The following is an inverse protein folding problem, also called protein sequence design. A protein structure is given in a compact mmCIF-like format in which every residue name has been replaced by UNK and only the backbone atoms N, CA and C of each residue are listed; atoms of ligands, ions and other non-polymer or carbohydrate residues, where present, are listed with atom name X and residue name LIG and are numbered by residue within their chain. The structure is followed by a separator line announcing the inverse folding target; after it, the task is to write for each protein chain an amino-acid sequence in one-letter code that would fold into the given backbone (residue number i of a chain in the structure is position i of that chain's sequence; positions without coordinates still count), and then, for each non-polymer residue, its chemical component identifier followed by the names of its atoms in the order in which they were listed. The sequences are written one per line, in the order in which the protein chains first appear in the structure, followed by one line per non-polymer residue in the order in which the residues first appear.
data_IF_103462542303
#
_entry.id   IF_103462542303
#
_cell.length_a   1.000
_cell.length_b   1.000
_cell.length_c   1.000
_cell.angle_alpha   90.00
_cell.angle_beta   90.00
_cell.angle_gamma   90.00
#
_symmetry.space_group_name_H-M   'P 1'
#
loop_
_entity.id
_entity.type
_entity.pdbx_description
1 polymer ?
#
# COMPACT_ATOMS: atom_id res chain seq x y z
N UNK A 1 19.29 -14.91 7.21
CA UNK A 1 19.13 -13.98 7.33
C UNK A 1 18.16 -13.85 7.52
N UNK A 2 17.82 -12.92 8.91
CA UNK A 2 15.94 -12.88 9.24
C UNK A 2 15.05 -11.77 8.99
N UNK A 3 13.96 -11.94 7.81
CA UNK A 3 13.56 -10.81 7.53
C UNK A 3 11.60 -10.82 8.44
N UNK A 4 11.45 -9.80 8.09
CA UNK A 4 9.27 -9.95 8.09
C UNK A 4 8.84 -9.65 7.12
N UNK A 5 7.89 -10.22 6.61
CA UNK A 5 6.69 -10.47 5.34
C UNK A 5 5.46 -9.98 5.84
N UNK A 6 5.16 -8.65 5.50
CA UNK A 6 3.61 -8.40 6.36
C UNK A 6 2.94 -8.24 4.52
N UNK A 7 1.18 -8.84 4.61
CA UNK A 7 1.04 -8.67 3.70
C UNK A 7 -0.67 -8.56 4.37
N UNK A 8 -1.92 -8.56 3.65
CA UNK A 8 -3.18 -8.20 3.92
C UNK A 8 -4.16 -8.83 3.31
N UNK A 9 -4.39 -10.51 3.43
CA UNK A 9 -5.49 -10.98 2.83
C UNK A 9 -6.81 -10.58 2.48
N UNK A 10 -7.15 -9.51 3.22
CA UNK A 10 -8.67 -8.82 2.97
C UNK A 10 -8.76 -7.48 3.99
N UNK A 11 -9.77 -7.01 3.63
CA UNK A 11 -9.91 -5.71 4.57
C UNK A 11 -10.03 -5.83 6.21
N UNK A 12 -9.08 -5.18 6.86
CA UNK A 12 -9.03 -5.44 8.16
C UNK A 12 -8.64 -6.52 8.46
N UNK A 13 -7.39 -7.70 7.55
CA UNK A 13 -6.77 -8.49 8.12
C UNK A 13 -5.69 -8.61 7.71
N UNK A 14 -4.53 -8.23 8.81
CA UNK A 14 -3.19 -7.87 8.59
C UNK A 14 -2.56 -9.56 9.18
N UNK A 15 -1.63 -10.17 7.84
CA UNK A 15 -0.64 -11.27 8.49
C UNK A 15 0.67 -11.08 8.44
N UNK A 16 1.37 -11.34 9.13
CA UNK A 16 2.82 -11.38 9.42
C UNK A 16 3.85 -13.03 9.67
N UNK A 17 4.66 -12.70 8.69
CA UNK A 17 5.43 -13.97 8.76
C UNK A 17 6.87 -13.49 9.09
N UNK A 18 8.25 -14.29 10.22
CA UNK A 18 9.43 -14.01 10.10
C UNK A 18 9.73 -15.40 9.24
N UNK A 19 10.82 -14.64 8.47
CA UNK A 19 10.99 -15.55 7.07
C UNK A 19 12.86 -15.74 7.61
N UNK A 20 13.58 -17.06 7.45
CA UNK A 20 15.04 -17.40 7.18
C UNK A 20 15.56 -17.00 6.04
N UNK A 21 15.92 -16.46 4.86
CA UNK A 21 16.07 -16.72 3.62
C UNK A 21 17.78 -16.07 3.79
N UNK A 22 18.39 -17.09 2.51
CA UNK A 22 20.01 -16.92 2.21
C UNK A 22 20.05 -15.40 2.05
N UNK A 23 20.97 -15.06 2.48
CA UNK A 23 22.21 -13.61 2.18
C UNK A 23 22.18 -13.44 0.91
N UNK A 24 21.78 -12.24 0.13
CA UNK A 24 21.16 -11.01 -0.79
C UNK A 24 19.90 -11.81 -1.48
N UNK A 25 18.82 -12.97 -0.87
CA UNK A 25 18.20 -13.33 -1.31
C UNK A 25 17.08 -11.94 -1.56
N UNK A 26 16.41 -12.62 -2.97
CA UNK A 26 15.59 -11.33 -3.45
C UNK A 26 14.22 -10.85 -2.83
N UNK A 27 13.62 -10.00 -2.86
CA UNK A 27 12.17 -9.89 -2.39
C UNK A 27 11.25 -11.15 -3.13
N UNK A 28 11.79 -11.07 -4.16
CA UNK A 28 10.90 -12.35 -4.82
C UNK A 28 11.14 -13.74 -4.59
N UNK A 29 12.20 -13.78 -4.40
CA UNK A 29 13.00 -15.42 -3.85
C UNK A 29 11.84 -15.08 -2.06
N UNK A 30 12.09 -14.44 -1.33
CA UNK A 30 11.28 -14.32 -0.12
C UNK A 30 9.85 -14.46 -0.09
N UNK A 31 9.14 -13.99 -0.85
CA UNK A 31 7.47 -13.94 -1.49
C UNK A 31 7.21 -15.33 -1.54
N UNK A 32 7.76 -16.14 -2.59
CA UNK A 32 7.69 -17.36 -3.13
C UNK A 32 8.08 -18.41 -2.38
N UNK A 33 9.27 -17.96 -1.05
CA UNK A 33 9.58 -19.01 -0.20
C UNK A 33 8.71 -18.90 0.88
N UNK A 34 7.57 -18.09 1.07
CA UNK A 34 6.78 -18.03 2.21
C UNK A 34 5.15 -18.37 1.77
N UNK A 35 5.34 -20.05 2.45
CA UNK A 35 4.30 -21.06 1.70
C UNK A 35 2.70 -20.41 2.15
N UNK A 36 2.12 -19.42 3.79
CA UNK A 36 1.09 -19.04 3.91
C UNK A 36 0.60 -17.79 2.65
N UNK A 37 2.21 -17.20 2.32
CA UNK A 37 1.75 -15.74 1.59
C UNK A 37 1.26 -16.75 0.27
N UNK A 38 1.98 -17.51 -0.59
CA UNK A 38 1.79 -18.03 -1.66
C UNK A 38 0.22 -18.81 -1.32
N UNK A 39 -0.25 -19.55 -0.77
CA UNK A 39 -1.68 -19.91 -0.66
C UNK A 39 -2.83 -19.06 -0.68
N UNK A 40 -2.07 -17.82 0.24
CA UNK A 40 -2.94 -17.02 0.00
C UNK A 40 -3.08 -15.89 -0.99
N UNK A 41 -2.56 -15.63 -1.90
CA UNK A 41 -2.38 -14.81 -2.99
C UNK A 41 -1.82 -15.83 -4.38
N UNK A 42 -2.72 -15.38 -5.47
CA UNK A 42 -3.51 -16.33 -6.40
C UNK A 42 -2.94 -16.01 -8.06
N UNK A 43 -2.80 -14.29 -7.73
CA UNK A 43 -2.12 -13.00 -8.50
C UNK A 43 -0.95 -13.54 -9.01
N UNK A 44 -0.20 -12.78 -9.89
CA UNK A 44 1.16 -12.74 -10.65
C UNK A 44 2.03 -11.85 -9.61
N UNK A 45 3.32 -11.85 -9.05
CA UNK A 45 3.83 -11.52 -8.22
C UNK A 45 4.47 -10.14 -8.75
N UNK A 46 4.20 -10.08 -10.40
CA UNK A 46 4.63 -8.92 -11.35
C UNK A 46 3.35 -7.40 -10.59
N UNK A 47 2.90 -7.82 -10.80
CA UNK A 47 1.65 -7.09 -10.26
C UNK A 47 1.45 -6.34 -8.94
N UNK A 48 1.94 -7.18 -7.99
CA UNK A 48 2.20 -6.51 -6.85
C UNK A 48 2.81 -5.15 -6.43
N UNK A 49 2.39 -4.41 -5.98
CA UNK A 49 2.80 -3.16 -5.39
C UNK A 49 3.88 -3.81 -3.88
N UNK A 50 5.21 -4.11 -4.08
CA UNK A 50 5.88 -4.52 -2.64
C UNK A 50 7.01 -3.17 -2.34
N UNK A 51 6.87 -2.74 -0.97
CA UNK A 51 7.97 -1.77 -0.67
C UNK A 51 8.74 -2.59 0.47
N UNK A 52 9.60 -2.34 1.02
CA UNK A 52 10.80 -2.35 2.12
C UNK A 52 10.53 -0.94 3.14
N UNK A 53 10.05 -1.45 4.21
CA UNK A 53 10.01 0.17 5.11
C UNK A 53 8.94 1.41 4.53
N UNK A 54 7.90 0.99 4.20
CA UNK A 54 7.06 2.45 3.28
C UNK A 54 7.65 2.42 1.82
N UNK A 55 8.46 1.75 1.36
CA UNK A 55 9.45 2.29 0.22
C UNK A 55 9.08 1.08 -0.64
N UNK A 56 8.65 1.29 -1.97
CA UNK A 56 8.61 0.77 -3.35
C UNK A 56 9.58 0.15 -3.73
N UNK A 57 9.92 -0.75 -4.22
CA UNK A 57 10.86 -1.58 -4.44
C UNK A 57 10.47 -2.58 -5.23
N UNK A 58 11.49 -2.79 -6.11
CA UNK A 58 11.84 -3.88 -7.47
C UNK A 58 11.59 -5.42 -6.84
N UNK A 59 11.15 -6.56 -7.31
CA UNK A 59 11.06 -7.91 -6.85
C UNK A 59 12.39 -8.16 -7.11
N UNK A 60 13.27 -7.70 -7.83
CA UNK A 60 14.84 -8.08 -7.67
C UNK A 60 15.55 -7.30 -6.76
N UNK A 61 15.45 -6.78 -6.15
CA UNK A 61 16.23 -6.15 -5.07
C UNK A 61 16.63 -6.96 -3.98
N UNK A 62 17.92 -6.77 -3.75
CA UNK A 62 18.45 -7.83 -2.72
C UNK A 62 18.34 -7.07 -1.28
N UNK A 63 17.88 -8.57 -0.46
CA UNK A 63 17.09 -8.13 1.12
C UNK A 63 18.49 -7.96 1.85
N UNK A 64 17.92 -6.94 2.87
CA UNK A 64 18.86 -7.23 3.88
C UNK A 64 18.55 -7.53 5.44
N UNK A 65 19.28 -8.14 6.56
CA UNK A 65 19.21 -8.27 7.81
C UNK A 65 18.07 -7.74 7.86
N UNK A 66 17.12 -7.43 8.75
CA UNK A 66 16.02 -7.09 9.52
C UNK A 66 14.93 -6.29 8.89
N UNK A 67 15.19 -6.59 7.49
CA UNK A 67 14.09 -5.78 6.52
C UNK A 67 12.60 -6.06 6.87
N UNK A 68 11.58 -5.35 6.42
CA UNK A 68 10.35 -5.80 6.62
C UNK A 68 9.88 -5.51 5.15
N UNK A 69 9.21 -6.64 4.53
CA UNK A 69 8.87 -7.02 3.58
C UNK A 69 7.38 -6.39 3.30
N UNK A 70 6.42 -5.44 3.09
CA UNK A 70 5.29 -4.98 2.90
C UNK A 70 4.95 -5.15 1.17
N UNK A 71 3.47 -6.22 1.50
CA UNK A 71 2.69 -6.28 0.14
C UNK A 71 1.70 -5.24 0.05
N UNK A 72 1.59 -4.36 -0.95
CA UNK A 72 0.06 -3.74 -0.73
C UNK A 72 -0.82 -3.97 -1.58
N UNK A 73 -2.34 -4.07 -1.54
CA UNK A 73 -2.84 -4.12 -1.95
C UNK A 73 -3.27 -3.48 -3.15
N UNK A 74 -3.64 -3.52 -4.21
CA UNK A 74 -4.26 -3.52 -5.75
C UNK A 74 -5.70 -2.43 -5.61
N UNK A 75 -5.91 -1.55 -5.61
CA UNK A 75 -6.97 -0.83 -5.39
C UNK A 75 -8.32 -1.89 -6.43
N UNK A 76 -9.15 -2.34 -5.93
CA UNK A 76 -10.28 -2.98 -6.33
C UNK A 76 -11.13 -2.07 -7.16
N UNK A 77 -11.00 -0.90 -6.96
CA UNK A 77 -11.73 0.19 -7.79
C UNK A 77 -10.71 1.27 -8.70
N UNK A 78 -11.46 1.29 -9.72
CA UNK A 78 -11.09 2.87 -10.10
C UNK A 78 -11.21 3.81 -9.77
N UNK A 79 -9.61 4.67 -9.46
CA UNK A 79 -9.99 5.84 -8.36
C UNK A 79 -10.81 6.45 -9.03
N UNK A 80 -11.54 6.79 -10.62
CA UNK A 80 -12.70 7.74 -11.11
C UNK A 80 -13.74 7.21 -10.66
N UNK A 81 -14.11 5.48 -10.21
CA UNK A 81 -15.66 5.71 -9.85
C UNK A 81 -15.52 5.21 -8.57
N UNK A 82 -14.53 5.19 -7.59
CA UNK A 82 -14.26 5.34 -6.19
C UNK A 82 -14.99 6.87 -5.62
N UNK A 83 -14.61 7.35 -6.38
CA UNK A 83 -14.63 9.21 -6.39
C UNK A 83 -15.86 9.52 -6.88
N UNK A 84 -16.56 8.75 -7.62
CA UNK A 84 -18.14 8.96 -8.23
C UNK A 84 -19.35 8.34 -7.14
N UNK A 85 -18.72 7.28 -6.57
CA UNK A 85 -19.69 6.41 -5.68
C UNK A 85 -19.50 7.23 -4.17
N UNK A 86 -18.45 7.87 -3.64
CA UNK A 86 -17.98 8.40 -2.25
C UNK A 86 -18.71 9.66 -2.24
N UNK A 87 -18.93 10.68 -3.34
CA UNK A 87 -19.66 11.89 -3.71
C UNK A 87 -21.31 11.55 -3.41
N UNK A 88 -21.82 10.22 -3.72
CA UNK A 88 -23.54 9.93 -3.93
C UNK A 88 -23.72 9.39 -2.85
N UNK A 89 -22.65 9.11 -1.94
CA UNK A 89 -23.21 9.02 -0.60
C UNK A 89 -23.23 9.97 0.63
N UNK A 90 -22.16 11.10 -0.08
CA UNK A 90 -22.01 12.34 1.36
C UNK A 90 -22.92 13.40 0.37
N UNK A 91 -24.39 13.28 0.72
CA UNK A 91 -25.28 14.90 0.56
C UNK A 91 -24.86 15.44 1.82
N UNK A 92 -23.43 15.82 2.41
CA UNK A 92 -23.31 16.47 2.92
C UNK A 92 -22.22 17.73 2.31
N UNK A 93 -22.76 19.27 2.22
CA UNK A 93 -21.51 19.96 1.52
C UNK A 93 -20.67 20.41 2.62
N UNK A 94 -19.62 19.90 2.22
CA UNK A 94 -18.23 19.96 2.98
C UNK A 94 -18.46 21.61 2.66
N UNK A 95 -18.68 22.71 3.48
CA UNK A 95 -18.88 23.84 3.56
C UNK A 95 -17.51 24.73 4.22
N UNK A 96 -16.23 24.83 3.17
CA UNK A 96 -14.73 24.81 3.74
C UNK A 96 -14.92 26.27 4.27
N UNK A 97 -15.33 26.48 5.69
CA UNK A 97 -15.30 28.00 6.51
C UNK A 97 -14.28 28.82 6.55
N UNK A 98 -13.60 29.19 5.47
CA UNK A 98 -12.49 29.43 5.43
C UNK A 98 -12.18 30.20 4.15
N UNK A 99 -13.26 31.25 3.99
CA UNK A 99 -12.64 31.85 2.89
C UNK A 99 -12.57 33.44 3.86
N UNK A 100 -11.68 34.20 3.45
CA UNK A 100 -11.48 35.32 3.95
C UNK A 100 -12.01 36.37 2.77
N UNK A 101 -12.94 37.24 3.02
CA UNK A 101 -13.47 38.58 2.01
C UNK A 101 -12.44 39.42 1.86
N UNK A 102 -12.19 39.85 0.45
CA UNK A 102 -11.72 40.79 0.06
C UNK A 102 -12.08 41.87 0.10
N UNK A 103 -11.16 42.48 1.27
CA UNK A 103 -11.40 43.84 2.01
C UNK A 103 -11.18 45.14 0.64
N UNK A 104 -12.82 45.42 0.47
CA UNK A 104 -12.97 46.82 -0.39
C UNK A 104 -12.05 48.10 -0.27
N UNK A 105 -10.81 47.91 -1.13
CA UNK A 105 -9.96 49.32 -0.97
C UNK A 105 -10.81 50.70 -1.92
N UNK A 106 -11.82 51.59 -1.47
CA UNK A 106 -12.43 52.33 -1.48
C UNK A 106 -10.92 53.47 -2.06
N UNK A 107 -11.76 54.43 -3.06
CA UNK A 107 -10.58 55.46 -3.86
C UNK A 107 -11.06 56.89 -3.27
N UNK A 108 -10.44 57.59 -3.12
CA UNK A 108 -10.40 58.66 -2.58
C UNK A 108 -9.24 59.67 -1.73
#
# INVERSE_FOLDING_TARGET
MRIELVWSPGPGDVQHRWLEVPEGATLEAALQGCADFMAAHTAPLDTLRVGIWGRIRSLQTPLRERDRIEVYRPLTVDPKEARRQRYAKRGERIVSRHRPQPAKADKG
#
